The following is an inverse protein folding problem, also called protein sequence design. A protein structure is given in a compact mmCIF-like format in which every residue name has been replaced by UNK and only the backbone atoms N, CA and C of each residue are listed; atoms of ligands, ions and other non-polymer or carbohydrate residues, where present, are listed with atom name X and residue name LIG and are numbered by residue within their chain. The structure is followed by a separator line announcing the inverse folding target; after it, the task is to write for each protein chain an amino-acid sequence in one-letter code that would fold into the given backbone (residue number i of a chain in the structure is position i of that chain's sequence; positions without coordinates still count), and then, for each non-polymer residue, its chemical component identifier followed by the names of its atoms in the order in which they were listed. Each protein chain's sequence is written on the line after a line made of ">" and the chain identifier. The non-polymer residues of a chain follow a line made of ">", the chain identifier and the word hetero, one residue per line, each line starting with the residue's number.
data_IF_544115282416
#
_entry.id   IF_544115282416
#
_cell.length_a   1.000
_cell.length_b   1.000
_cell.length_c   1.000
_cell.angle_alpha   90.00
_cell.angle_beta   90.00
_cell.angle_gamma   90.00
#
_symmetry.space_group_name_H-M   'P 1'
#
loop_
_entity.id
_entity.type
_entity.pdbx_description
1 polymer ?
#
# COMPACT_ATOMS: atom_id res chain seq x y z
N UNK A 1 24.31 -7.15 -7.76
CA UNK A 1 22.68 -7.37 -7.83
C UNK A 1 22.11 -6.16 -8.56
N UNK A 2 21.70 -5.94 -9.47
CA UNK A 2 20.77 -4.92 -9.88
C UNK A 2 19.56 -5.13 -9.49
N UNK A 3 19.01 -4.04 -8.53
CA UNK A 3 17.61 -3.95 -8.80
C UNK A 3 17.10 -3.34 -9.31
N UNK A 4 16.33 -4.65 -10.58
CA UNK A 4 15.48 -3.88 -11.29
C UNK A 4 13.94 -4.23 -10.82
N UNK A 5 13.26 -2.70 -10.39
CA UNK A 5 12.16 -3.04 -10.05
C UNK A 5 11.34 -3.36 -11.49
N UNK A 6 10.37 -3.97 -11.15
CA UNK A 6 9.37 -4.69 -11.89
C UNK A 6 7.78 -3.49 -12.82
N UNK A 7 8.48 -2.50 -13.47
CA UNK A 7 6.98 -1.41 -13.41
C UNK A 7 5.88 -2.26 -13.52
N UNK A 8 5.53 -3.26 -14.01
CA UNK A 8 4.54 -3.57 -14.67
C UNK A 8 3.55 -4.30 -13.06
N UNK A 9 4.16 -4.72 -12.55
CA UNK A 9 3.83 -5.26 -10.77
C UNK A 9 4.02 -4.28 -10.34
N UNK A 10 4.17 -3.27 -10.08
CA UNK A 10 4.71 -2.00 -9.30
C UNK A 10 2.96 -0.96 -9.69
N UNK A 11 2.80 -0.78 -10.91
CA UNK A 11 1.69 -0.08 -11.59
C UNK A 11 0.23 -0.70 -11.22
N UNK A 12 0.36 -2.18 -11.46
CA UNK A 12 -0.60 -3.36 -11.15
C UNK A 12 -0.98 -3.27 -9.60
N UNK A 13 -0.10 -3.43 -8.90
CA UNK A 13 -0.32 -3.59 -7.45
C UNK A 13 -0.63 -2.00 -7.01
N UNK A 14 -0.20 -0.62 -7.35
CA UNK A 14 -1.55 0.19 -7.02
C UNK A 14 -2.51 0.61 -7.78
N UNK A 15 -2.86 0.54 -8.99
CA UNK A 15 -4.43 0.19 -9.18
C UNK A 15 -5.31 -0.98 -8.52
N UNK A 16 -4.83 -1.72 -8.00
CA UNK A 16 -5.22 -2.74 -7.18
C UNK A 16 -5.68 -1.91 -5.72
N UNK A 17 -4.76 -1.02 -4.89
CA UNK A 17 -4.73 -0.86 -3.92
C UNK A 17 -5.67 0.34 -3.99
N UNK A 18 -5.39 1.50 -5.16
CA UNK A 18 -5.97 2.53 -5.26
C UNK A 18 -7.82 2.22 -5.31
N UNK A 19 -8.33 0.71 -6.11
CA UNK A 19 -9.37 0.61 -6.55
C UNK A 19 -10.06 0.11 -5.46
N UNK A 20 -9.30 -0.56 -4.02
CA UNK A 20 -10.14 -0.57 -2.30
C UNK A 20 -10.12 0.22 -1.78
N UNK A 21 -11.84 0.70 -1.72
CA UNK A 21 -11.81 2.14 -1.04
C UNK A 21 -11.38 1.82 0.62
N UNK A 22 -10.72 2.76 1.03
CA UNK A 22 -9.92 2.79 2.05
C UNK A 22 -10.32 4.28 3.14
N UNK A 23 -11.83 4.51 3.20
CA UNK A 23 -11.40 5.78 3.89
C UNK A 23 -11.29 5.96 5.02
N UNK A 24 -10.99 7.08 5.82
CA UNK A 24 -10.49 7.16 7.36
C UNK A 24 -11.57 6.53 8.24
N UNK A 25 -10.94 5.33 8.91
CA UNK A 25 -11.56 4.42 9.92
C UNK A 25 -12.39 3.20 9.00
N UNK A 26 -12.34 3.13 8.06
CA UNK A 26 -12.92 2.24 7.32
C UNK A 26 -11.84 1.13 6.07
N UNK A 27 -10.67 1.42 6.68
CA UNK A 27 -10.06 0.52 6.08
C UNK A 27 -9.61 -0.46 6.15
N UNK A 28 -10.65 -1.31 6.82
CA UNK A 28 -10.55 -3.18 7.10
C UNK A 28 -10.21 -3.77 5.89
N UNK A 29 -10.94 -3.44 4.47
CA UNK A 29 -10.65 -3.98 3.33
C UNK A 29 -9.44 -4.06 2.85
N UNK A 30 -8.87 -3.09 2.88
CA UNK A 30 -7.15 -2.67 2.14
C UNK A 30 -6.16 -3.13 3.37
N UNK A 31 -6.63 -3.24 4.46
CA UNK A 31 -5.54 -3.97 5.86
C UNK A 31 -5.61 -5.51 5.81
N UNK A 32 -6.62 -6.24 5.26
CA UNK A 32 -6.51 -7.24 4.94
C UNK A 32 -5.78 -7.91 3.90
N UNK A 33 -6.29 -7.28 2.41
CA UNK A 33 -5.48 -7.63 1.53
C UNK A 33 -4.34 -7.24 1.56
N UNK A 34 -3.22 -6.09 2.29
CA UNK A 34 -2.19 -5.96 2.36
C UNK A 34 -1.33 -6.78 2.93
N UNK A 35 -1.86 -7.40 3.99
CA UNK A 35 -1.52 -8.64 4.89
C UNK A 35 -1.85 -9.88 4.11
N UNK A 36 -2.71 -10.12 3.14
CA UNK A 36 -2.45 -11.02 2.24
C UNK A 36 -1.44 -11.03 1.06
N UNK A 37 -0.71 -9.60 0.52
CA UNK A 37 0.13 -9.41 -0.20
C UNK A 37 1.56 -9.63 0.35
N UNK A 38 1.59 -8.95 1.44
CA UNK A 38 3.00 -8.75 2.45
C UNK A 38 3.16 -10.03 2.93
N UNK A 39 2.66 -11.35 3.36
CA UNK A 39 2.51 -12.24 3.67
C UNK A 39 3.01 -13.32 2.72
N UNK A 40 2.95 -13.14 1.08
CA UNK A 40 4.32 -13.70 0.54
C UNK A 40 5.55 -13.50 0.64
N UNK A 41 5.62 -12.31 0.43
CA UNK A 41 7.30 -11.78 0.96
C UNK A 41 7.93 -11.72 2.31
N UNK A 42 7.09 -11.53 3.07
CA UNK A 42 7.71 -10.88 4.58
C UNK A 42 7.80 -11.75 5.54
N UNK A 43 9.07 -12.21 5.99
CA UNK A 43 9.27 -13.30 7.42
C UNK A 43 8.05 -13.73 8.39
N UNK A 44 6.97 -12.63 8.65
CA UNK A 44 6.17 -12.13 9.37
C UNK A 44 4.83 -11.05 9.62
N UNK A 45 4.06 -11.16 9.38
CA UNK A 45 3.32 -9.99 8.95
C UNK A 45 2.34 -10.02 10.32
N UNK A 46 1.98 -8.86 10.88
CA UNK A 46 1.04 -8.61 12.21
C UNK A 46 -0.11 -7.68 11.95
N UNK A 47 -1.43 -7.95 12.37
CA UNK A 47 -2.45 -6.75 12.51
C UNK A 47 -2.09 -6.62 13.69
N UNK A 48 -1.85 -4.85 13.66
CA UNK A 48 -2.13 -4.66 15.51
C UNK A 48 -3.02 -3.85 15.80
N UNK A 49 -4.12 -4.45 16.35
CA UNK A 49 -5.53 -3.71 16.49
C UNK A 49 -5.51 -2.07 17.24
N UNK A 50 -5.95 -1.61 16.22
CA UNK A 50 -6.45 0.22 16.73
C UNK A 50 -7.86 0.22 16.80
N UNK A 51 -8.94 0.42 17.93
CA UNK A 51 -10.02 1.35 18.47
C UNK A 51 -10.76 1.98 16.89
N UNK A 52 -11.90 1.46 16.50
CA UNK A 52 -12.26 2.30 15.61
C UNK A 52 -11.58 2.40 14.13
N UNK A 53 -10.79 1.51 13.95
CA UNK A 53 -10.38 1.52 12.24
C UNK A 53 -9.91 -0.06 12.08
N UNK A 54 -9.18 0.16 11.04
CA UNK A 54 -8.58 -1.44 10.08
C UNK A 54 -7.57 -1.62 10.83
N UNK A 55 -7.11 -0.90 12.20
CA UNK A 55 -5.73 -1.52 12.67
C UNK A 55 -4.40 -1.35 11.62
N UNK A 56 -3.39 -1.41 12.54
CA UNK A 56 -2.33 -1.24 12.13
C UNK A 56 -1.90 -2.53 10.95
N UNK A 57 -1.06 -2.43 10.16
CA UNK A 57 -0.14 -3.89 9.02
C UNK A 57 1.18 -3.49 9.43
N UNK A 58 1.77 -4.65 10.16
CA UNK A 58 3.06 -4.83 10.08
C UNK A 58 3.94 -5.80 9.49
N UNK A 59 4.55 -5.45 8.54
CA UNK A 59 5.19 -6.62 7.92
C UNK A 59 6.89 -6.46 8.25
N UNK A 60 7.45 -7.57 8.65
CA UNK A 60 8.95 -8.37 9.27
C UNK A 60 9.73 -8.82 7.81
N UNK A 61 11.16 -7.70 7.53
CA UNK A 61 11.75 -8.25 6.49
C UNK A 61 13.30 -8.23 7.66
N UNK A 62 14.06 -9.77 6.98
CA UNK A 62 15.38 -10.10 7.27
C UNK A 62 14.86 -10.24 9.22
N UNK A 63 16.69 -10.80 9.35
CA UNK A 63 16.89 -11.56 10.83
C UNK A 63 16.22 -10.96 11.74
N UNK A 64 15.76 -10.98 13.11
CA UNK A 64 15.70 -10.81 14.33
C UNK A 64 16.89 -9.68 15.18
N UNK A 65 17.46 -10.59 15.25
CA UNK A 65 18.78 -10.23 15.33
C UNK A 65 19.97 -8.97 15.16
N UNK A 66 19.57 -8.65 13.82
CA UNK A 66 19.99 -7.54 12.95
C UNK A 66 20.60 -6.42 13.56
N UNK A 67 21.70 -5.64 13.42
CA UNK A 67 22.12 -4.76 14.38
C UNK A 67 21.72 -3.33 14.24
N UNK A 68 21.24 -3.32 13.31
CA UNK A 68 20.30 -1.99 12.20
C UNK A 68 18.87 -2.44 11.71
N UNK A 69 18.29 -1.56 12.49
CA UNK A 69 16.86 -1.52 11.93
C UNK A 69 16.36 -0.83 11.22
N UNK A 70 15.55 -0.34 9.82
CA UNK A 70 14.96 0.50 9.72
C UNK A 70 13.24 0.06 9.52
N UNK A 71 13.05 1.44 9.77
CA UNK A 71 11.42 1.51 9.44
C UNK A 71 10.48 2.32 8.47
N UNK A 72 10.16 1.61 7.75
CA UNK A 72 9.52 2.47 6.61
C UNK A 72 7.65 2.47 7.22
N UNK A 73 7.22 3.95 6.76
CA UNK A 73 6.22 3.92 7.27
C UNK A 73 5.44 4.53 6.42
N UNK A 74 4.12 4.55 5.95
CA UNK A 74 2.77 5.42 5.44
C UNK A 74 1.64 4.69 5.87
N UNK A 75 0.36 5.82 5.19
CA UNK A 75 -1.04 5.14 5.54
C UNK A 75 -1.13 4.82 4.55
N UNK A 76 -2.36 4.33 4.75
CA UNK A 76 -3.61 3.61 3.53
C UNK A 76 -4.65 4.14 3.46
N UNK A 77 -4.89 4.73 4.81
CA UNK A 77 -6.51 5.39 4.39
C UNK A 77 -6.64 7.00 4.10
N UNK A 78 -7.83 7.64 2.71
CA UNK A 78 -7.87 8.40 2.21
C UNK A 78 -9.16 9.21 3.03
N UNK A 79 -9.00 10.69 2.31
CA UNK A 79 -10.18 11.27 2.74
C UNK A 79 -10.79 10.85 2.06
N UNK A 80 -12.41 11.32 1.99
CA UNK A 80 -13.87 10.86 1.55
C UNK A 80 -13.95 11.55 -0.05
N UNK A 81 -14.84 11.05 -0.70
CA UNK A 81 -15.03 11.23 -2.27
C UNK A 81 -15.27 12.21 -2.22
N UNK A 82 -14.56 13.70 -2.89
CA UNK A 82 -15.18 14.59 -3.27
C UNK A 82 -16.02 14.93 -4.55
N UNK A 83 -16.70 16.05 -4.67
CA UNK A 83 -17.51 16.21 -6.30
C UNK A 83 -16.23 16.82 -7.38
N UNK A 84 -16.52 16.63 -8.47
CA UNK A 84 -15.80 17.30 -9.27
C UNK A 84 -14.29 17.04 -10.08
N UNK A 85 -14.69 15.21 -9.72
CA UNK A 85 -13.66 14.22 -9.99
C UNK A 85 -13.86 14.28 -12.30
N UNK A 86 -12.44 14.77 -13.00
CA UNK A 86 -12.64 14.42 -14.28
C UNK A 86 -11.96 13.31 -14.84
N UNK A 87 -11.64 12.19 -13.97
CA UNK A 87 -10.62 11.23 -14.11
C UNK A 87 -11.48 10.55 -13.00
N UNK A 88 -11.50 8.84 -13.21
CA UNK A 88 -11.67 7.71 -12.18
C UNK A 88 -10.85 8.33 -10.73
N UNK A 89 -12.09 8.49 -9.59
CA UNK A 89 -11.39 8.17 -8.50
C UNK A 89 -11.04 6.72 -8.10
N UNK A 90 -11.00 5.77 -8.77
CA UNK A 90 -10.97 4.35 -8.24
C UNK A 90 -10.04 3.52 -8.91
N UNK A 91 -8.64 4.32 -9.71
CA UNK A 91 -7.87 4.18 -11.00
C UNK A 91 -8.18 3.88 -11.93
N UNK A 92 -7.46 5.16 -12.51
CA UNK A 92 -6.83 4.90 -14.28
C UNK A 92 -5.64 5.44 -14.45
N UNK A 93 -5.26 4.83 -15.89
CA UNK A 93 -3.70 5.22 -16.19
C UNK A 93 -4.37 5.90 -17.25
N UNK A 94 -3.74 6.83 -17.55
CA UNK A 94 -3.63 7.97 -18.48
C UNK A 94 -1.78 8.49 -19.22
N UNK A 95 -1.62 7.59 -19.94
CA UNK A 95 -0.46 7.96 -20.44
C UNK A 95 0.79 7.43 -19.08
N UNK A 96 1.71 8.34 -18.59
CA UNK A 96 2.59 8.25 -17.58
C UNK A 96 1.66 8.57 -16.05
N UNK A 97 0.42 8.86 -16.14
CA UNK A 97 0.10 9.50 -14.85
C UNK A 97 -1.14 8.00 -14.20
N UNK A 98 -0.80 8.27 -12.98
CA UNK A 98 -2.31 7.14 -12.04
C UNK A 98 -2.76 8.26 -11.45
N UNK A 99 -4.31 8.13 -12.07
CA UNK A 99 -5.08 9.00 -11.25
C UNK A 99 -6.10 7.88 -10.45
N UNK A 100 -6.27 8.35 -9.13
CA UNK A 100 -7.28 7.98 -7.90
C UNK A 100 -7.34 8.12 -6.75
N UNK A 101 -8.13 8.67 -6.07
CA UNK A 101 -7.81 8.41 -4.24
C UNK A 101 -6.55 8.25 -3.86
N UNK A 102 -6.22 8.57 -2.74
CA UNK A 102 -5.04 8.07 -2.43
C UNK A 102 -3.89 7.66 -3.53
N UNK A 103 -3.95 8.10 -4.45
CA UNK A 103 -2.77 7.88 -5.52
C UNK A 103 -1.21 7.60 -5.29
N UNK A 104 -1.58 9.68 -5.04
CA UNK A 104 -0.31 10.33 -4.62
C UNK A 104 -0.21 10.27 -2.81
N UNK A 105 -1.23 10.06 -2.14
CA UNK A 105 -1.45 10.30 -0.72
C UNK A 105 -2.12 9.45 0.12
N UNK A 106 -1.32 8.55 0.57
CA UNK A 106 -0.74 7.65 0.44
C UNK A 106 -0.29 6.60 0.01
N UNK A 107 -1.31 5.63 -1.08
CA UNK A 107 -1.13 4.14 -1.66
C UNK A 107 0.24 4.35 -2.81
N UNK A 108 0.54 4.91 -3.15
CA UNK A 108 1.94 5.36 -4.18
C UNK A 108 2.72 4.56 -3.48
N UNK A 109 3.01 5.30 -2.58
CA UNK A 109 4.40 5.19 -1.55
C UNK A 109 4.50 3.69 -0.99
N UNK A 110 3.30 3.06 -0.10
CA UNK A 110 2.81 1.71 -0.39
C UNK A 110 3.30 0.93 -1.14
N UNK A 111 2.62 0.92 -2.34
CA UNK A 111 3.02 0.24 -3.71
C UNK A 111 4.56 -0.21 -3.73
N UNK A 112 4.94 1.02 -3.90
CA UNK A 112 6.79 1.07 -3.86
C UNK A 112 7.27 0.44 -2.67
N UNK A 113 7.16 0.69 -1.59
CA UNK A 113 7.61 0.25 -0.23
C UNK A 113 7.43 -1.37 -0.77
N UNK A 114 6.63 -2.06 -1.03
CA UNK A 114 6.21 -3.58 -1.20
C UNK A 114 6.98 -4.06 -2.12
N UNK A 115 7.10 -2.52 -3.58
CA UNK A 115 7.94 -3.50 -4.44
C UNK A 115 9.36 -3.17 -4.23
N UNK A 116 10.11 -2.75 -3.41
CA UNK A 116 11.22 -2.62 -3.05
C UNK A 116 11.75 -3.29 -2.10
N UNK A 117 11.03 -4.08 -1.71
CA UNK A 117 11.11 -5.17 -0.71
C UNK A 117 11.26 -6.60 -1.22
N UNK A 118 10.13 -6.76 -2.53
CA UNK A 118 10.16 -7.88 -2.80
C UNK A 118 11.46 -8.59 -3.90
N UNK A 119 12.60 -7.70 -4.24
CA UNK A 119 13.75 -7.72 -4.33
C UNK A 119 14.95 -8.37 -3.77
#
# INVERSE_FOLDING_TARGET
>A
MDLEINSDRLKDLLLEIISIKSFFSREVELADFLISELAKIANKVERQPVEGCGGNVIAYFGPEDAPLRYLLMCHMDTVELFEGWSRNPWGEIDENVVYGIGALDSKSSLAAMIEALRV
#
